data_IF_754853849410
#
_entry.id   IF_754853849410
#
_cell.length_a   1.000
_cell.length_b   1.000
_cell.length_c   1.000
_cell.angle_alpha   90.00
_cell.angle_beta   90.00
_cell.angle_gamma   90.00
#
_symmetry.space_group_name_H-M   'P 1'
#
loop_
_entity.id
_entity.type
_entity.pdbx_description
1 polymer ?
#
# COMPACT_ATOMS: atom_id res chain seq x y z
N UNK A 1 17.01 39.27 -15.13
CA UNK A 1 16.45 38.04 -15.78
C UNK A 1 15.46 36.64 -14.94
N UNK A 2 14.05 36.55 -15.19
CA UNK A 2 13.44 35.52 -14.30
C UNK A 2 13.47 33.96 -15.11
N UNK A 3 13.83 33.29 -14.53
CA UNK A 3 13.81 31.74 -15.06
C UNK A 3 12.44 31.36 -15.40
N UNK A 4 11.66 31.73 -16.23
CA UNK A 4 10.15 31.35 -16.58
C UNK A 4 9.62 31.35 -17.63
N UNK A 5 9.17 30.78 -17.99
CA UNK A 5 8.63 31.15 -19.58
C UNK A 5 7.90 32.03 -19.47
N UNK A 6 6.97 33.31 -20.36
CA UNK A 6 6.07 33.93 -20.83
C UNK A 6 4.81 33.53 -20.39
N UNK A 7 4.43 32.07 -20.70
CA UNK A 7 3.15 31.41 -20.46
C UNK A 7 2.92 31.37 -19.25
N UNK A 8 3.86 31.02 -17.94
CA UNK A 8 3.86 30.77 -16.82
C UNK A 8 3.35 32.03 -15.91
N UNK A 9 4.39 33.04 -16.29
CA UNK A 9 3.95 34.05 -15.84
C UNK A 9 2.58 34.76 -16.29
N UNK A 10 2.12 34.70 -17.47
CA UNK A 10 1.08 35.12 -17.43
C UNK A 10 -0.14 34.01 -16.77
N UNK A 11 -0.07 32.18 -16.66
CA UNK A 11 -0.90 32.05 -15.43
C UNK A 11 -1.11 32.84 -14.17
N UNK A 12 0.65 33.11 -14.02
CA UNK A 12 0.41 33.35 -12.53
C UNK A 12 -0.33 34.98 -12.67
N UNK A 13 0.28 35.81 -13.09
CA UNK A 13 -0.85 37.41 -13.19
C UNK A 13 -2.18 37.42 -13.14
N UNK A 14 -2.53 36.23 -14.29
CA UNK A 14 -4.28 35.85 -14.49
C UNK A 14 -4.56 35.57 -12.88
N UNK A 15 -3.91 34.82 -12.46
CA UNK A 15 -4.37 34.46 -11.09
C UNK A 15 -4.50 35.36 -10.21
N UNK A 16 -3.15 35.91 -9.81
CA UNK A 16 -3.24 37.11 -9.03
C UNK A 16 -4.36 38.08 -8.71
N UNK A 17 -4.89 38.61 -10.10
CA UNK A 17 -5.44 39.21 -10.72
C UNK A 17 -6.91 39.10 -10.08
N UNK A 18 -7.23 37.89 -10.29
CA UNK A 18 -8.45 36.95 -9.65
C UNK A 18 -8.90 36.76 -8.52
N UNK A 19 -7.79 36.08 -7.61
CA UNK A 19 -7.53 35.94 -6.61
C UNK A 19 -6.57 37.09 -5.29
N UNK A 20 -6.32 37.65 -5.61
CA UNK A 20 -5.01 38.29 -4.80
C UNK A 20 -4.06 37.52 -4.58
N UNK A 21 -3.12 38.06 -3.63
CA UNK A 21 -1.90 37.22 -2.78
C UNK A 21 -2.63 35.91 -2.16
N UNK A 22 -3.61 35.34 -2.26
CA UNK A 22 -3.89 34.23 -2.28
C UNK A 22 -4.01 33.30 -3.39
N UNK A 23 -3.61 33.96 -4.45
CA UNK A 23 -3.70 32.98 -5.65
C UNK A 23 -2.01 32.79 -5.63
N UNK A 24 -1.29 33.17 -4.55
CA UNK A 24 0.19 32.96 -5.63
C UNK A 24 0.87 31.92 -4.42
N UNK A 25 -0.28 31.18 -3.48
CA UNK A 25 0.50 30.18 -2.71
C UNK A 25 0.29 29.03 -3.41
N UNK A 26 1.03 27.79 -3.40
CA UNK A 26 1.49 26.71 -3.55
C UNK A 26 -0.07 26.05 -3.88
N UNK A 27 -0.35 25.07 -4.86
CA UNK A 27 -1.34 24.48 -4.89
C UNK A 27 -1.23 23.38 -5.28
N UNK A 28 -1.82 22.40 -4.54
CA UNK A 28 -1.59 20.64 -4.63
C UNK A 28 -1.88 21.02 -7.05
N UNK A 29 -1.03 20.11 -7.30
CA UNK A 29 -1.53 19.72 -8.48
C UNK A 29 -2.49 18.65 -8.81
N UNK A 30 -2.93 18.51 -7.48
CA UNK A 30 -3.62 16.39 -7.83
C UNK A 30 -5.06 17.73 -7.92
N UNK A 31 -5.56 16.14 -8.72
CA UNK A 31 -7.14 16.92 -9.83
C UNK A 31 -8.29 16.66 -8.35
N UNK A 32 -8.87 17.63 -8.60
CA UNK A 32 -10.10 17.31 -7.52
C UNK A 32 -11.22 16.54 -7.53
N UNK A 33 -11.27 15.80 -8.51
CA UNK A 33 -12.35 14.63 -8.56
C UNK A 33 -11.17 13.55 -9.32
N UNK A 34 -11.44 11.90 -9.09
CA UNK A 34 -11.18 10.99 -10.04
C UNK A 34 -12.07 10.21 -10.32
N UNK A 35 -12.83 10.30 -11.81
CA UNK A 35 -14.02 9.51 -12.25
C UNK A 35 -13.46 7.76 -11.93
N UNK A 36 -12.16 7.89 -12.03
CA UNK A 36 -12.02 6.30 -12.01
C UNK A 36 -11.65 5.77 -10.76
N UNK A 37 -12.09 6.41 -9.52
CA UNK A 37 -11.87 5.93 -8.45
C UNK A 37 -12.69 4.69 -8.09
N UNK A 38 -12.37 4.09 -7.56
CA UNK A 38 -12.83 2.82 -7.06
C UNK A 38 -14.03 2.97 -6.15
N UNK A 39 -15.39 2.76 -6.70
CA UNK A 39 -16.86 3.17 -5.95
C UNK A 39 -16.11 2.34 -4.27
N UNK A 40 -17.36 3.56 -3.26
CA UNK A 40 -17.18 2.88 -1.78
C UNK A 40 -17.60 1.87 -1.75
N UNK A 41 -18.72 0.91 -2.03
CA UNK A 41 -19.27 -0.47 -2.29
C UNK A 41 -18.10 -1.51 -2.39
N UNK A 42 -17.19 -1.16 -3.45
CA UNK A 42 -16.02 -2.24 -4.12
C UNK A 42 -14.94 -2.19 -2.98
N UNK A 43 -14.66 -0.54 -2.22
CA UNK A 43 -13.65 -0.52 -1.59
C UNK A 43 -13.61 -1.44 -0.50
N UNK A 44 -15.59 -1.67 0.57
CA UNK A 44 -16.13 -1.92 1.61
C UNK A 44 -15.79 -2.78 1.56
N UNK A 45 -15.78 -3.75 0.25
CA UNK A 45 -16.08 -5.40 -0.06
C UNK A 45 -14.24 -5.80 0.08
N UNK A 46 -13.49 -5.12 -0.48
CA UNK A 46 -12.04 -5.16 -0.30
C UNK A 46 -11.45 -5.11 0.79
N UNK A 47 -11.88 -3.87 1.83
CA UNK A 47 -11.40 -3.96 3.25
C UNK A 47 -12.09 -5.17 3.98
N UNK A 48 -13.35 -4.99 3.81
CA UNK A 48 -13.85 -6.82 4.82
C UNK A 48 -13.16 -7.81 4.47
N UNK A 49 -13.08 -8.30 3.38
CA UNK A 49 -12.21 -9.09 2.85
C UNK A 49 -10.79 -9.77 3.13
N UNK A 50 -10.47 -8.00 3.78
CA UNK A 50 -8.58 -8.56 4.47
C UNK A 50 -8.81 -8.57 5.59
N UNK A 51 -9.45 -7.77 6.32
CA UNK A 51 -9.64 -7.57 7.57
C UNK A 51 -9.83 -9.61 8.40
N UNK A 52 -11.28 -9.62 7.61
CA UNK A 52 -11.96 -11.24 7.81
C UNK A 52 -10.60 -12.67 7.34
N UNK A 53 -10.04 -12.42 6.13
CA UNK A 53 -9.37 -13.87 5.87
C UNK A 53 -8.27 -13.32 5.89
N UNK A 54 -7.49 -12.18 5.94
CA UNK A 54 -6.30 -11.77 6.01
C UNK A 54 -5.34 -12.01 4.57
N UNK A 55 -5.94 -12.32 3.29
CA UNK A 55 -6.05 -13.01 2.18
C UNK A 55 -4.82 -11.68 1.37
N UNK A 56 -3.88 -12.06 0.96
CA UNK A 56 -3.12 -11.55 -0.55
C UNK A 56 -4.16 -10.83 -1.28
N UNK A 57 -3.29 -9.53 -1.94
CA UNK A 57 -4.45 -9.04 -2.58
C UNK A 57 -4.91 -9.67 -4.28
N UNK A 58 -3.89 -10.94 -4.67
CA UNK A 58 -4.35 -11.78 -5.35
C UNK A 58 -5.46 -12.77 -5.82
N UNK A 59 -5.26 -13.16 -4.28
CA UNK A 59 -6.63 -13.94 -3.67
C UNK A 59 -8.03 -13.36 -3.61
N UNK A 60 -7.56 -11.90 -2.95
CA UNK A 60 -8.55 -11.14 -2.94
C UNK A 60 -9.21 -10.84 -4.01
N UNK A 61 -8.43 -10.22 -5.30
CA UNK A 61 -8.99 -10.29 -6.68
C UNK A 61 -9.74 -11.41 -7.27
N UNK A 62 -9.34 -12.57 -6.74
CA UNK A 62 -9.91 -13.82 -7.23
C UNK A 62 -11.60 -14.00 -6.41
N UNK A 63 -11.62 -13.62 -5.38
CA UNK A 63 -12.78 -14.16 -4.87
C UNK A 63 -13.92 -12.48 -5.00
N UNK A 64 -13.20 -11.88 -5.46
CA UNK A 64 -14.07 -10.64 -5.86
C UNK A 64 -14.39 -10.33 -7.11
N UNK A 65 -13.97 -10.74 -8.31
CA UNK A 65 -13.64 -10.91 -9.64
C UNK A 65 -13.19 -8.92 -9.93
N UNK A 66 -12.25 -9.09 -9.37
CA UNK A 66 -11.69 -8.17 -9.80
C UNK A 66 -9.77 -7.66 -10.11
N UNK A 67 -9.43 -6.63 -10.94
CA UNK A 67 -7.86 -6.61 -10.96
C UNK A 67 -7.33 -6.63 -9.81
N UNK A 68 -6.13 -7.47 -9.67
CA UNK A 68 -5.24 -7.82 -8.59
C UNK A 68 -4.50 -6.04 -7.97
N UNK A 69 -4.44 -5.24 -9.16
CA UNK A 69 -4.05 -4.13 -9.02
C UNK A 69 -4.95 -2.76 -8.47
N UNK A 70 -6.17 -3.25 -8.66
CA UNK A 70 -7.04 -2.32 -8.37
C UNK A 70 -7.23 -2.97 -6.48
N UNK A 71 -6.96 -4.14 -6.17
CA UNK A 71 -7.06 -4.37 -5.00
C UNK A 71 -6.05 -3.66 -3.93
N UNK A 72 -4.60 -4.15 -4.68
CA UNK A 72 -3.40 -3.51 -4.17
C UNK A 72 -3.48 -1.69 -3.80
N UNK A 73 -4.12 -1.15 -4.71
CA UNK A 73 -4.31 0.17 -4.65
C UNK A 73 -5.18 0.59 -3.80
N UNK A 74 -6.20 -0.24 -3.29
CA UNK A 74 -7.00 0.19 -2.54
C UNK A 74 -6.81 0.01 -0.86
N UNK A 75 -5.84 -1.29 -0.94
CA UNK A 75 -5.53 -1.54 0.37
C UNK A 75 -3.92 -0.76 0.75
N UNK A 76 -3.57 -0.44 -0.13
CA UNK A 76 -2.21 0.71 -0.16
C UNK A 76 -2.92 1.98 0.58
N UNK A 77 -4.19 2.84 -0.09
CA UNK A 77 -4.67 3.28 0.18
C UNK A 77 -5.53 3.89 1.21
N UNK A 78 -5.76 2.64 2.12
CA UNK A 78 -6.47 2.42 3.60
C UNK A 78 -5.32 2.32 4.10
N UNK A 79 -4.18 1.64 4.03
CA UNK A 79 -2.80 1.74 4.79
C UNK A 79 -2.84 0.13 5.33
N UNK A 80 -3.71 -0.50 4.60
CA UNK A 80 -3.60 -2.42 5.56
C UNK A 80 -3.15 -3.24 4.53
N UNK A 81 -2.39 -2.62 3.43
CA UNK A 81 -1.60 -3.52 2.66
C UNK A 81 -0.47 -4.33 3.50
N UNK A 82 -0.02 -4.28 4.13
CA UNK A 82 1.55 -5.18 4.59
C UNK A 82 0.52 -6.23 5.54
N UNK A 83 0.54 -7.80 5.42
CA UNK A 83 0.33 -8.75 6.30
C UNK A 83 1.53 -8.89 7.54
N UNK A 84 2.77 -8.16 6.93
CA UNK A 84 3.59 -8.54 7.76
C UNK A 84 3.60 -7.91 9.49
N UNK A 85 3.13 -7.75 9.75
CA UNK A 85 2.58 -6.99 11.18
C UNK A 85 1.63 -7.99 11.60
N UNK A 86 0.82 -9.16 11.17
CA UNK A 86 -0.31 -9.60 11.74
C UNK A 86 0.16 -11.43 11.67
N UNK A 87 -0.17 -11.69 12.41
CA UNK A 87 0.10 -13.61 12.39
C UNK A 87 -0.97 -13.63 11.47
N UNK A 88 -0.85 -14.45 10.21
CA UNK A 88 -1.72 -15.33 9.29
C UNK A 88 -2.78 -16.32 10.07
N UNK A 89 -2.32 -16.86 10.73
CA UNK A 89 -2.97 -18.00 10.98
C UNK A 89 -4.03 -17.31 12.55
N UNK A 90 -3.46 -16.85 13.11
CA UNK A 90 -3.88 -16.46 14.51
C UNK A 90 -4.39 -14.90 14.63
N UNK A 91 -4.16 -14.28 13.65
CA UNK A 91 -4.81 -12.60 13.77
C UNK A 91 -4.22 -11.81 14.69
N UNK A 92 -3.35 -12.13 15.59
CA UNK A 92 -2.57 -11.46 16.40
C UNK A 92 -1.48 -10.63 16.06
N UNK A 93 -1.30 -9.51 16.41
CA UNK A 93 -0.03 -8.65 16.08
C UNK A 93 1.52 -9.74 16.74
N UNK A 94 2.09 -9.77 15.21
CA UNK A 94 3.56 -9.96 15.43
C UNK A 94 4.23 -10.46 16.72
N UNK A 95 4.17 -10.96 17.67
CA UNK A 95 5.19 -10.53 18.98
C UNK A 95 6.72 -10.60 18.75
N UNK A 96 7.15 -9.80 18.37
CA UNK A 96 9.19 -9.91 18.14
C UNK A 96 9.69 -10.60 19.86
N UNK A 97 10.28 -11.87 19.73
CA UNK A 97 11.32 -11.64 20.60
C UNK A 97 12.03 -11.08 20.43
N UNK A 98 12.26 -9.65 21.42
CA UNK A 98 13.24 -9.19 21.88
C UNK A 98 13.96 -9.80 23.25
N UNK A 99 15.41 -9.65 23.13
CA UNK A 99 16.37 -10.13 23.88
C UNK A 99 17.78 -8.97 24.57
N UNK A 100 18.04 -8.91 25.07
CA UNK A 100 19.14 -8.05 25.85
C UNK A 100 20.17 -8.41 25.19
N UNK A 101 20.89 -9.19 25.07
CA UNK A 101 22.16 -9.61 24.43
C UNK A 101 21.98 -10.68 23.35
N UNK A 102 23.21 -11.25 22.45
CA UNK A 102 23.38 -12.02 21.72
C UNK A 102 23.26 -13.49 22.77
N UNK A 103 22.92 -14.56 22.32
CA UNK A 103 22.81 -16.23 22.85
C UNK A 103 21.86 -16.37 24.33
N UNK A 104 21.22 -15.06 24.43
CA UNK A 104 19.92 -14.94 25.68
C UNK A 104 18.79 -15.78 25.21
N UNK A 105 18.78 -16.32 24.08
CA UNK A 105 17.87 -17.18 23.08
C UNK A 105 18.10 -18.20 21.99
N UNK A 106 17.93 -19.53 22.54
CA UNK A 106 18.42 -20.67 21.56
C UNK A 106 17.12 -20.94 21.12
N UNK A 107 17.40 -20.71 19.39
CA UNK A 107 16.56 -21.07 18.48
C UNK A 107 16.66 -22.52 18.03
N UNK A 108 16.01 -23.73 17.81
CA UNK A 108 15.99 -24.97 17.46
C UNK A 108 14.47 -25.12 16.40
N UNK A 109 15.42 -25.19 15.36
CA UNK A 109 14.38 -25.62 14.10
C UNK A 109 14.76 -27.18 13.74
N UNK A 110 13.77 -27.79 13.21
CA UNK A 110 14.34 -29.03 12.73
C UNK A 110 13.29 -29.13 11.41
N UNK A 111 14.38 -29.28 10.59
CA UNK A 111 13.82 -29.27 9.14
C UNK A 111 14.23 -31.07 8.67
N UNK A 112 13.02 -31.56 7.64
CA UNK A 112 13.31 -33.07 7.28
C UNK A 112 13.50 -32.69 5.71
N UNK A 113 15.17 -33.20 5.45
CA UNK A 113 15.87 -33.05 4.05
C UNK A 113 14.89 -34.64 3.08
N UNK A 114 14.78 -34.30 2.13
CA UNK A 114 14.81 -35.33 1.27
C UNK A 114 15.82 -36.67 0.55
N UNK A 115 15.69 -37.48 0.67
CA UNK A 115 16.59 -38.86 0.60
C UNK A 115 17.02 -38.44 -1.05
N UNK A 116 18.56 -38.38 -0.67
CA UNK A 116 19.19 -38.82 -2.09
C UNK A 116 19.41 -39.85 -2.08
N UNK A 117 18.74 -40.38 -3.72
CA UNK A 117 18.53 -41.57 -3.86
C UNK A 117 20.17 -42.01 -4.43
N UNK A 118 20.45 -43.34 -4.80
CA UNK A 118 22.01 -44.35 -4.72
C UNK A 118 21.81 -44.05 -6.63
N UNK A 119 23.39 -43.03 -7.04
CA UNK A 119 23.61 -42.49 -8.48
C UNK A 119 23.16 -41.38 -8.36
N UNK A 120 22.82 -40.44 -7.47
CA UNK A 120 23.06 -39.04 -7.24
C UNK A 120 22.04 -38.33 -8.89
N UNK A 121 20.70 -37.37 -8.22
CA UNK A 121 19.68 -36.56 -9.21
C UNK A 121 18.68 -37.19 -9.85
#
# INVERSE_FOLDING_TARGET
>A
MFMVSPVTARKWAARFRAEGTGGMTDRSSRPRSMPTRTPLPVLKRIVRARWRRRLGPVQIAGELGLPASTVHAVLVCCRINRLCTIDRVTGEPIRRYEHDHPGSLIHVDVTKFGNIPNGGG
#
